data_IF_814193318607
#
_entry.id   IF_814193318607
#
_cell.length_a   1.000
_cell.length_b   1.000
_cell.length_c   1.000
_cell.angle_alpha   90.00
_cell.angle_beta   90.00
_cell.angle_gamma   90.00
#
_symmetry.space_group_name_H-M   'P 1'
#
loop_
_entity.id
_entity.type
_entity.pdbx_description
1 polymer ?
#
# COMPACT_ATOMS: atom_id res chain seq x y z
N UNK A 1 22.82 27.00 12.35
CA UNK A 1 21.44 26.91 11.91
C UNK A 1 22.11 25.15 10.80
N UNK A 2 22.24 24.17 11.26
CA UNK A 2 22.15 22.95 10.56
C UNK A 2 21.09 22.29 10.74
N UNK A 3 20.34 22.34 10.00
CA UNK A 3 18.93 21.46 9.77
C UNK A 3 19.62 19.35 9.60
N UNK A 4 19.03 18.97 10.58
CA UNK A 4 19.53 17.44 10.87
C UNK A 4 18.40 17.10 9.28
N UNK A 5 19.04 15.96 8.69
CA UNK A 5 18.25 15.52 7.86
C UNK A 5 17.43 14.24 8.85
N UNK A 6 15.86 14.36 8.49
CA UNK A 6 15.25 13.32 9.08
C UNK A 6 15.63 11.75 8.40
N UNK A 7 15.20 11.49 9.72
CA UNK A 7 15.09 9.81 9.75
C UNK A 7 14.72 9.10 8.82
N UNK A 8 15.32 9.01 7.59
CA UNK A 8 14.80 7.80 6.57
C UNK A 8 15.01 6.69 6.96
N UNK A 9 14.28 6.07 8.46
CA UNK A 9 14.17 4.69 8.63
C UNK A 9 13.76 3.66 8.04
N UNK A 10 14.16 3.10 7.49
CA UNK A 10 14.00 2.05 7.55
C UNK A 10 12.36 1.44 6.16
N UNK A 11 12.51 1.66 5.22
CA UNK A 11 11.99 1.10 4.01
C UNK A 11 12.86 -0.31 3.62
N UNK A 12 12.70 -1.59 3.86
CA UNK A 12 13.56 -2.67 3.80
C UNK A 12 13.97 -3.21 2.25
N UNK A 13 13.20 -2.37 1.49
CA UNK A 13 13.07 -3.20 -0.08
C UNK A 13 13.23 -1.54 -0.77
N UNK A 14 14.37 -1.28 -1.42
CA UNK A 14 14.57 -0.25 -2.36
C UNK A 14 14.33 -1.31 -3.44
N UNK A 15 13.57 -0.93 -3.78
CA UNK A 15 12.44 -1.92 -5.08
C UNK A 15 13.99 -1.84 -6.12
N UNK A 16 14.01 -3.15 -6.92
CA UNK A 16 14.78 -2.90 -8.12
C UNK A 16 14.04 -2.10 -9.23
N UNK A 17 14.36 -0.83 -9.75
CA UNK A 17 13.31 0.08 -10.77
C UNK A 17 13.51 -1.17 -12.10
N UNK A 18 12.29 -1.74 -12.24
CA UNK A 18 12.41 -2.55 -13.39
C UNK A 18 12.98 -1.80 -14.82
N UNK A 19 14.37 -2.24 -15.08
CA UNK A 19 14.87 -1.74 -16.81
C UNK A 19 13.57 -1.05 -17.19
N UNK A 20 12.72 -1.31 -17.47
CA UNK A 20 11.74 -0.65 -18.77
C UNK A 20 11.18 0.53 -17.96
N UNK A 21 10.91 0.43 -16.55
CA UNK A 21 10.45 1.82 -16.24
C UNK A 21 11.28 2.83 -17.04
N UNK A 22 12.61 3.08 -16.64
CA UNK A 22 13.39 3.98 -17.26
C UNK A 22 13.63 4.03 -18.79
N UNK A 23 12.79 2.99 -19.45
CA UNK A 23 12.57 3.41 -21.01
C UNK A 23 11.35 4.15 -21.16
N UNK A 24 10.87 3.99 -20.57
CA UNK A 24 8.95 4.52 -20.36
C UNK A 24 9.32 6.19 -20.93
N UNK A 25 8.50 6.43 -21.43
CA UNK A 25 8.75 8.14 -22.06
C UNK A 25 7.53 8.32 -21.04
N UNK A 26 7.49 9.78 -20.32
CA UNK A 26 6.15 10.26 -19.56
C UNK A 26 4.84 10.27 -19.73
N UNK A 27 4.39 10.46 -21.01
CA UNK A 27 3.00 9.91 -21.14
C UNK A 27 2.72 8.25 -20.26
N UNK A 28 3.50 7.63 -20.76
CA UNK A 28 3.52 6.56 -20.50
C UNK A 28 3.66 5.77 -19.01
N UNK A 29 4.23 6.51 -18.29
CA UNK A 29 4.58 6.78 -16.93
C UNK A 29 3.62 7.50 -15.82
N UNK A 30 2.50 8.56 -16.97
CA UNK A 30 1.42 8.76 -16.43
C UNK A 30 -0.07 8.30 -16.45
N UNK A 31 0.57 7.37 -17.35
CA UNK A 31 -0.64 6.22 -17.56
C UNK A 31 -0.27 5.02 -16.81
N UNK A 32 0.50 4.87 -16.35
CA UNK A 32 0.44 3.56 -15.16
C UNK A 32 0.06 4.20 -13.87
N UNK A 33 0.74 5.74 -13.39
CA UNK A 33 0.15 6.13 -12.29
C UNK A 33 -1.13 6.40 -12.17
N UNK A 34 -1.67 6.88 -13.13
CA UNK A 34 -3.37 6.82 -13.29
C UNK A 34 -4.09 5.29 -13.17
N UNK A 35 -3.66 4.69 -13.76
CA UNK A 35 -4.23 3.31 -13.75
C UNK A 35 -4.51 2.75 -11.93
N UNK A 36 -3.18 2.96 -11.48
CA UNK A 36 -2.85 2.79 -10.15
C UNK A 36 -3.73 3.00 -9.14
N UNK A 37 -3.86 4.75 -9.92
CA UNK A 37 -5.19 5.66 -8.83
C UNK A 37 -6.34 5.20 -8.91
N UNK A 38 -6.09 4.74 -10.02
CA UNK A 38 -7.82 3.89 -10.54
C UNK A 38 -7.95 2.84 -9.68
N UNK A 39 -7.74 1.87 -9.94
CA UNK A 39 -7.35 0.57 -9.23
C UNK A 39 -7.32 1.05 -7.33
N UNK A 40 -6.30 1.95 -7.33
CA UNK A 40 -6.60 2.42 -5.47
C UNK A 40 -8.31 3.12 -5.43
N UNK A 41 -8.78 4.05 -6.04
CA UNK A 41 -10.16 4.39 -5.94
C UNK A 41 -10.88 2.95 -5.66
N UNK A 42 -11.09 2.18 -6.69
CA UNK A 42 -12.05 0.88 -6.66
C UNK A 42 -12.02 0.30 -5.32
N UNK A 43 -10.51 -0.15 -4.81
CA UNK A 43 -10.23 -0.51 -4.16
C UNK A 43 -10.90 0.14 -2.79
N UNK A 44 -10.52 1.11 -2.26
CA UNK A 44 -11.59 2.28 -1.14
C UNK A 44 -12.97 1.94 -1.51
N UNK A 45 -13.51 2.30 -2.58
CA UNK A 45 -15.30 2.01 -2.30
C UNK A 45 -15.43 0.89 -2.38
N UNK A 46 -14.63 -0.36 -2.05
CA UNK A 46 -15.39 -1.58 -2.24
C UNK A 46 -14.92 -1.84 -0.60
N UNK A 47 -13.97 -1.03 0.08
CA UNK A 47 -13.15 -1.31 0.86
C UNK A 47 -14.53 -1.18 2.38
N UNK A 48 -15.18 0.84 2.04
CA UNK A 48 -15.84 1.24 2.18
C UNK A 48 -17.25 0.43 2.10
N UNK A 49 -17.51 -0.81 0.88
CA UNK A 49 -19.07 -1.17 1.24
C UNK A 49 -19.18 -2.22 2.43
N UNK A 50 -17.72 -2.81 2.79
CA UNK A 50 -17.44 -4.14 3.41
C UNK A 50 -17.65 -3.08 4.73
N UNK A 51 -17.38 -2.02 5.14
CA UNK A 51 -17.51 -1.14 6.24
C UNK A 51 -18.94 -1.03 6.87
N UNK A 52 -19.53 -0.26 5.57
CA UNK A 52 -21.48 -0.28 5.71
C UNK A 52 -22.01 -1.78 5.79
N UNK A 53 -21.74 -2.31 5.28
CA UNK A 53 -22.59 -3.82 5.47
C UNK A 53 -21.96 -4.59 6.93
N UNK A 54 -20.83 -4.53 7.32
CA UNK A 54 -20.49 -4.61 8.54
C UNK A 54 -21.08 -4.23 10.17
N UNK A 55 -21.17 -2.79 9.58
CA UNK A 55 -22.08 -1.25 10.51
C UNK A 55 -23.38 -2.08 10.62
N UNK A 56 -23.75 -2.24 9.18
CA UNK A 56 -25.58 -2.80 9.34
C UNK A 56 -26.04 -3.97 10.17
N UNK A 57 -24.90 -4.81 10.03
CA UNK A 57 -25.41 -6.36 10.89
C UNK A 57 -25.06 -6.32 12.17
N UNK A 58 -24.17 -5.16 12.79
CA UNK A 58 -24.18 -4.72 13.38
C UNK A 58 -22.30 -5.21 14.27
N UNK A 59 -21.90 -5.68 13.59
CA UNK A 59 -20.79 -6.65 13.80
C UNK A 59 -19.64 -5.86 14.37
N UNK A 60 -19.76 -4.14 13.65
CA UNK A 60 -18.25 -3.12 14.08
C UNK A 60 -18.91 -1.93 13.93
N UNK A 61 -18.67 -1.27 15.02
CA UNK A 61 -18.87 0.29 15.11
C UNK A 61 -18.16 1.22 14.04
N UNK A 62 -18.52 1.98 13.59
CA UNK A 62 -17.48 2.63 13.12
C UNK A 62 -16.19 3.51 13.93
N UNK A 63 -16.68 3.68 15.28
CA UNK A 63 -15.34 4.30 16.35
C UNK A 63 -14.47 2.88 16.95
N UNK A 64 -14.90 1.67 16.42
CA UNK A 64 -14.01 0.72 16.24
C UNK A 64 -13.22 0.68 15.48
N UNK A 65 -13.32 1.25 13.98
CA UNK A 65 -12.45 1.17 13.05
C UNK A 65 -11.68 2.32 13.11
N UNK A 66 -12.02 3.53 13.65
CA UNK A 66 -11.01 4.83 13.57
C UNK A 66 -10.43 4.80 14.91
N UNK A 67 -10.75 4.20 15.82
CA UNK A 67 -9.83 3.76 17.29
C UNK A 67 -8.84 2.21 17.37
N UNK A 68 -9.18 1.46 16.08
CA UNK A 68 -7.98 0.26 16.30
C UNK A 68 -7.06 0.84 15.90
N UNK A 69 -6.10 0.02 16.76
CA UNK A 69 -4.54 0.47 16.83
C UNK A 69 -4.48 -0.95 16.27
N UNK A 70 -3.62 -1.27 15.71
CA UNK A 70 -2.97 -3.07 15.07
C UNK A 70 -2.31 -3.22 16.38
N UNK A 71 -2.41 -4.43 16.17
CA UNK A 71 -1.55 -5.17 17.61
C UNK A 71 -0.12 -5.66 16.81
N UNK A 72 0.87 -5.21 17.57
CA UNK A 72 2.67 -6.01 17.00
C UNK A 72 2.39 -7.20 16.30
N UNK A 73 1.70 -8.22 16.31
CA UNK A 73 1.88 -9.30 15.74
C UNK A 73 0.78 -8.98 14.22
N UNK A 74 -0.37 -8.25 14.59
CA UNK A 74 -0.67 -7.75 13.16
C UNK A 74 -0.35 -6.94 12.18
N UNK A 75 0.39 -6.03 12.46
CA UNK A 75 1.42 -5.26 11.71
C UNK A 75 3.07 -6.12 11.57
N UNK A 76 3.41 -7.31 11.91
CA UNK A 76 4.52 -8.27 11.84
C UNK A 76 3.85 -8.98 10.35
N UNK A 77 2.57 -9.34 10.56
CA UNK A 77 2.06 -10.10 9.70
C UNK A 77 1.58 -9.31 8.17
N UNK A 78 1.20 -8.44 8.62
CA UNK A 78 1.40 -6.82 7.40
C UNK A 78 2.48 -6.84 6.97
N UNK A 79 3.62 -6.44 7.36
CA UNK A 79 4.86 -6.40 7.19
C UNK A 79 5.10 -7.76 6.42
N UNK A 80 5.13 -9.18 6.83
CA UNK A 80 5.50 -10.00 6.08
C UNK A 80 4.58 -10.41 4.75
N UNK A 81 3.40 -10.49 4.26
CA UNK A 81 2.73 -10.06 3.73
C UNK A 81 2.97 -9.15 2.39
N UNK A 82 3.28 -8.19 3.34
CA UNK A 82 3.81 -7.21 1.78
C UNK A 82 5.22 -7.37 1.21
N UNK A 83 6.01 -7.43 1.99
CA UNK A 83 7.30 -8.62 1.71
C UNK A 83 7.19 -9.17 0.84
N UNK A 84 6.52 -10.36 1.11
CA UNK A 84 6.05 -11.79 0.02
C UNK A 84 5.80 -11.24 -1.17
N UNK A 85 4.88 -10.31 -1.12
CA UNK A 85 4.38 -9.56 -2.42
C UNK A 85 5.31 -9.08 -3.48
N UNK A 86 6.15 -7.94 -2.69
CA UNK A 86 7.15 -7.40 -3.34
C UNK A 86 8.06 -8.52 -4.04
N UNK A 87 8.57 -9.53 -3.19
CA UNK A 87 9.47 -10.65 -3.65
C UNK A 87 8.88 -11.35 -4.95
N UNK A 88 7.90 -11.70 -4.73
CA UNK A 88 6.71 -12.18 -5.87
C UNK A 88 6.87 -11.85 -7.29
N UNK A 89 6.39 -9.88 -7.19
CA UNK A 89 6.61 -8.74 -8.08
C UNK A 89 8.13 -9.00 -8.49
N UNK A 90 9.05 -8.71 -7.61
CA UNK A 90 10.45 -9.06 -8.38
C UNK A 90 10.90 -10.49 -8.89
N UNK A 91 9.75 -11.31 -8.68
CA UNK A 91 11.04 -12.83 -9.55
C UNK A 91 9.86 -12.67 -10.92
N UNK A 92 8.94 -12.16 -10.86
CA UNK A 92 8.04 -12.23 -11.51
C UNK A 92 8.50 -11.33 -12.56
N UNK A 93 9.08 -9.99 -12.41
CA UNK A 93 9.74 -9.12 -13.57
C UNK A 93 11.68 -9.60 -13.95
N UNK A 94 12.26 -10.64 -13.17
CA UNK A 94 13.53 -11.04 -13.61
C UNK A 94 12.94 -12.06 -14.53
#
# INVERSE_FOLDING_TARGET
MTTTPGDDAARPHKLPRPRQIQELNPDQLVAVIWRLAMEICVLRDRLGTHEALLYETGFISQKAIDSHSPSQDETAARLKARTELIENIINDLS
#
